data_IF_025410587059
#
_entry.id   IF_025410587059
#
_cell.length_a   1.000
_cell.length_b   1.000
_cell.length_c   1.000
_cell.angle_alpha   90.00
_cell.angle_beta   90.00
_cell.angle_gamma   90.00
#
_symmetry.space_group_name_H-M   'P 1'
#
loop_
_entity.id
_entity.type
_entity.pdbx_description
1 polymer ?
#
# COMPACT_ATOMS: atom_id res chain seq x y z
N UNK A 1 -11.38 27.61 -4.21
CA UNK A 1 -11.54 27.92 -2.45
C UNK A 1 -10.69 27.01 -1.61
N UNK A 2 -9.99 27.94 -0.82
CA UNK A 2 -9.47 27.40 0.39
C UNK A 2 -9.86 26.79 1.28
N UNK A 3 -10.08 25.69 1.95
CA UNK A 3 -10.55 25.03 3.11
C UNK A 3 -10.09 25.90 4.18
N UNK A 4 -11.09 26.17 4.98
CA UNK A 4 -11.07 26.72 6.71
C UNK A 4 -10.77 25.27 7.69
N UNK A 5 -9.89 25.51 8.00
CA UNK A 5 -9.07 24.52 8.96
C UNK A 5 -10.31 24.29 10.22
N UNK A 6 -11.09 25.44 10.64
CA UNK A 6 -12.32 25.07 11.41
C UNK A 6 -13.47 24.51 10.95
N UNK A 7 -13.94 24.93 9.13
CA UNK A 7 -14.52 23.83 8.80
C UNK A 7 -14.08 22.37 8.87
N UNK A 8 -13.13 22.05 8.30
CA UNK A 8 -12.54 21.01 8.34
C UNK A 8 -12.47 19.92 10.19
N UNK A 9 -12.33 20.86 10.67
CA UNK A 9 -12.56 20.00 12.06
C UNK A 9 -13.84 19.85 12.73
N UNK A 10 -14.81 20.40 11.78
CA UNK A 10 -16.18 20.24 12.63
C UNK A 10 -16.44 18.81 12.03
N UNK A 11 -16.38 18.09 10.76
CA UNK A 11 -16.66 16.94 10.66
C UNK A 11 -15.57 15.41 11.05
N UNK A 12 -14.60 16.38 12.35
CA UNK A 12 -14.13 14.88 13.17
C UNK A 12 -14.80 15.48 14.73
N UNK A 13 -15.60 14.29 15.32
CA UNK A 13 -16.06 14.71 16.72
C UNK A 13 -14.56 15.01 17.72
N UNK A 14 -13.89 14.15 17.54
CA UNK A 14 -12.33 13.66 18.48
C UNK A 14 -12.12 15.32 18.22
N UNK A 15 -12.36 16.41 17.57
CA UNK A 15 -11.48 17.50 17.31
C UNK A 15 -12.25 18.38 18.14
N UNK A 16 -13.98 18.37 18.13
CA UNK A 16 -14.60 19.58 18.33
C UNK A 16 -14.14 20.04 19.79
N UNK A 17 -14.00 19.21 21.05
CA UNK A 17 -13.32 19.97 22.19
C UNK A 17 -11.70 20.67 22.32
N UNK A 18 -11.28 20.72 21.04
CA UNK A 18 -9.85 21.68 20.88
C UNK A 18 -8.98 20.61 21.08
N UNK A 19 -8.80 19.25 21.10
CA UNK A 19 -8.26 18.37 21.05
C UNK A 19 -6.90 18.43 19.84
N UNK A 20 -5.78 18.07 20.18
CA UNK A 20 -4.88 18.38 18.95
C UNK A 20 -4.49 16.98 18.53
N UNK A 21 -4.65 16.24 17.62
CA UNK A 21 -4.09 14.87 17.32
C UNK A 21 -3.41 15.03 16.44
N UNK A 22 -1.92 14.42 16.27
CA UNK A 22 -0.77 14.42 15.87
C UNK A 22 0.00 12.90 15.62
N UNK A 23 -0.88 12.15 15.39
CA UNK A 23 -0.85 10.42 15.46
C UNK A 23 -1.60 9.79 14.33
N UNK A 24 -1.62 10.78 13.23
CA UNK A 24 -2.02 10.56 12.16
C UNK A 24 -1.34 9.44 11.11
N UNK A 25 0.13 9.23 11.38
CA UNK A 25 0.66 8.02 10.91
C UNK A 25 0.37 6.86 11.02
N UNK A 26 0.20 6.57 12.72
CA UNK A 26 -0.46 5.45 13.08
C UNK A 26 -2.00 4.98 12.54
N UNK A 27 -3.01 5.91 12.50
CA UNK A 27 -4.35 6.39 11.87
C UNK A 27 -4.88 7.53 12.11
N UNK A 28 -5.56 7.67 10.62
CA UNK A 28 -5.99 9.01 10.63
C UNK A 28 -7.54 8.99 11.72
N UNK A 29 -7.62 10.30 12.21
CA UNK A 29 -9.15 10.35 12.42
C UNK A 29 -10.25 9.88 11.54
N UNK A 30 -11.28 9.35 11.59
CA UNK A 30 -12.82 9.08 11.13
C UNK A 30 -13.59 10.04 11.14
N UNK A 31 -13.47 10.89 9.99
CA UNK A 31 -14.47 11.72 9.71
C UNK A 31 -16.58 11.20 9.74
N UNK A 32 -17.11 12.35 10.57
CA UNK A 32 -18.78 12.01 10.65
C UNK A 32 -19.39 11.06 9.48
N UNK A 33 -19.22 11.73 8.31
CA UNK A 33 -19.20 10.81 7.13
C UNK A 33 -19.27 9.74 6.92
N UNK A 34 -17.73 8.85 7.35
CA UNK A 34 -17.36 7.76 7.25
C UNK A 34 -18.32 6.73 8.56
N UNK A 35 -18.37 7.64 9.64
CA UNK A 35 -19.17 6.79 11.02
C UNK A 35 -20.45 6.41 10.38
N UNK A 36 -21.10 7.70 9.65
CA UNK A 36 -22.68 7.70 9.69
C UNK A 36 -22.72 6.38 8.30
N UNK A 37 -21.96 6.32 7.23
CA UNK A 37 -22.06 5.27 6.17
C UNK A 37 -22.10 4.06 7.07
N UNK A 38 -20.94 3.57 8.34
CA UNK A 38 -20.75 1.87 8.93
C UNK A 38 -22.28 2.60 9.95
N UNK A 39 -23.14 3.53 10.34
CA UNK A 39 -23.87 3.17 11.16
C UNK A 39 -25.11 2.53 10.48
N UNK A 40 -25.16 3.45 9.36
CA UNK A 40 -26.25 2.97 8.06
C UNK A 40 -26.27 2.12 7.22
N UNK A 41 -25.56 1.68 7.07
CA UNK A 41 -25.33 0.00 6.44
C UNK A 41 -25.63 -0.90 7.43
N UNK A 42 -24.95 -0.96 8.61
CA UNK A 42 -25.88 -1.82 9.64
C UNK A 42 -27.30 -1.70 9.81
N UNK A 43 -27.66 -0.79 10.04
CA UNK A 43 -28.91 -0.39 9.84
C UNK A 43 -29.73 -0.99 8.77
N UNK A 44 -29.86 -0.63 7.54
CA UNK A 44 -30.48 -0.52 6.36
C UNK A 44 -29.92 -1.61 5.59
N UNK A 45 -28.73 -2.12 5.40
CA UNK A 45 -28.49 -2.83 4.40
C UNK A 45 -27.92 -4.31 4.57
N UNK A 46 -27.52 -4.47 5.60
CA UNK A 46 -26.98 -5.44 6.01
C UNK A 46 -26.98 -6.53 5.93
N UNK A 47 -26.10 -7.49 4.55
CA UNK A 47 -26.88 -8.20 3.86
C UNK A 47 -25.40 -8.98 3.15
N UNK A 48 -25.85 -10.38 3.28
CA UNK A 48 -24.28 -11.51 2.47
C UNK A 48 -24.06 -10.72 1.31
N UNK A 49 -22.66 -10.38 0.77
CA UNK A 49 -22.43 -9.92 -0.29
C UNK A 49 -22.30 -11.19 -1.50
N UNK A 50 -22.38 -10.74 -2.58
CA UNK A 50 -22.88 -12.23 -3.66
C UNK A 50 -24.37 -12.87 -3.89
N UNK A 51 -24.44 -12.50 -2.39
CA UNK A 51 -26.41 -13.19 -2.53
C UNK A 51 -27.61 -12.21 -3.33
N UNK A 52 -27.68 -12.94 -4.34
CA UNK A 52 -28.52 -12.69 -5.26
C UNK A 52 -30.19 -12.69 -4.44
N UNK A 53 -30.28 -13.32 -3.73
CA UNK A 53 -31.46 -14.42 -2.84
C UNK A 53 -32.11 -12.78 -2.34
N UNK A 54 -31.42 -11.79 -1.79
CA UNK A 54 -31.84 -10.80 -0.86
C UNK A 54 -31.49 -9.21 -1.46
N UNK A 55 -32.22 -8.80 -1.78
CA UNK A 55 -32.05 -7.02 -1.93
C UNK A 55 -31.23 -5.95 -0.92
N UNK A 56 -30.73 -6.71 0.63
CA UNK A 56 -29.80 -6.58 1.04
C UNK A 56 -28.75 -6.82 0.37
N UNK A 57 -28.06 -8.21 0.23
CA UNK A 57 -27.13 -9.07 -0.32
C UNK A 57 -26.66 -7.67 -1.36
N UNK A 58 -28.31 -7.93 -2.70
CA UNK A 58 -27.76 -7.28 -4.25
C UNK A 58 -27.14 -5.88 -3.22
N UNK A 59 -27.71 -4.73 -2.45
CA UNK A 59 -27.24 -3.56 -2.05
C UNK A 59 -25.55 -3.95 -1.72
N UNK A 60 -25.59 -4.54 -0.67
CA UNK A 60 -24.23 -5.05 -0.15
C UNK A 60 -23.03 -5.43 -1.51
N UNK A 61 -23.28 -5.93 -2.20
CA UNK A 61 -22.70 -6.48 -3.49
C UNK A 61 -22.61 -4.82 -4.18
N UNK A 62 -23.49 -4.10 -4.73
CA UNK A 62 -23.52 -2.92 -5.21
C UNK A 62 -22.53 -2.05 -4.61
N UNK A 63 -22.59 -2.03 -3.55
CA UNK A 63 -22.09 -1.19 -2.38
C UNK A 63 -20.34 -1.51 -2.56
N UNK A 64 -19.90 -2.87 -2.46
CA UNK A 64 -18.96 -3.21 -2.55
C UNK A 64 -18.06 -3.27 -4.15
N UNK A 65 -18.60 -2.76 -5.44
CA UNK A 65 -18.34 -2.85 -6.37
C UNK A 65 -18.29 -1.62 -6.84
N UNK A 66 -19.13 -1.05 -5.96
CA UNK A 66 -18.85 0.74 -6.74
C UNK A 66 -17.80 1.62 -5.68
N UNK A 67 -17.40 1.17 -4.30
CA UNK A 67 -15.82 1.09 -3.79
C UNK A 67 -14.78 0.65 -4.95
N UNK A 68 -15.04 -0.28 -5.23
CA UNK A 68 -13.83 -0.76 -5.56
C UNK A 68 -13.81 -0.35 -7.32
N UNK A 69 -14.79 -0.15 -7.75
CA UNK A 69 -14.30 1.51 -9.05
C UNK A 69 -14.25 2.34 -8.80
N UNK A 70 -14.60 3.33 -7.43
CA UNK A 70 -13.92 4.29 -7.23
C UNK A 70 -12.55 4.29 -6.61
N UNK A 71 -12.10 3.33 -5.88
CA UNK A 71 -10.76 3.07 -5.72
C UNK A 71 -9.55 3.14 -6.72
N UNK A 72 -10.26 2.17 -8.40
CA UNK A 72 -9.39 1.98 -9.18
C UNK A 72 -9.35 3.60 -10.01
N UNK A 73 -10.71 4.22 -10.22
CA UNK A 73 -10.74 5.81 -10.88
C UNK A 73 -9.23 6.48 -9.96
N UNK A 74 -9.14 6.19 -8.70
CA UNK A 74 -8.14 7.18 -7.65
C UNK A 74 -6.41 6.70 -7.84
N UNK A 75 -6.63 5.30 -8.15
CA UNK A 75 -5.40 5.50 -8.56
C UNK A 75 -4.93 5.64 -9.96
N UNK A 76 -5.96 5.70 -10.85
CA UNK A 76 -6.05 5.17 -12.29
C UNK A 76 -5.77 4.35 -12.68
N UNK A 77 -6.79 2.89 -12.42
CA UNK A 77 -6.23 1.26 -12.19
C UNK A 77 -7.49 0.75 -12.72
N UNK A 78 -7.61 -0.31 -13.44
CA UNK A 78 -8.97 -1.32 -13.89
C UNK A 78 -9.55 -2.03 -12.81
N UNK A 79 -11.03 -1.92 -12.21
CA UNK A 79 -11.59 -2.24 -10.72
C UNK A 79 -10.89 -3.60 -10.47
N UNK A 80 -10.45 -4.73 -11.96
CA UNK A 80 -10.46 -6.02 -11.69
C UNK A 80 -9.03 -6.11 -11.00
N UNK A 81 -8.46 -5.11 -11.38
CA UNK A 81 -6.50 -5.16 -10.66
C UNK A 81 -6.93 -4.72 -8.77
N UNK A 82 -7.71 -4.73 -8.54
CA UNK A 82 -8.12 -4.46 -6.94
C UNK A 82 -8.45 -5.24 -6.16
N UNK A 83 -7.76 -5.94 -5.38
CA UNK A 83 -8.42 -6.84 -4.44
C UNK A 83 -8.29 -6.19 -2.90
N UNK A 84 -9.30 -6.35 -2.06
CA UNK A 84 -9.56 -6.00 -0.59
C UNK A 84 -9.26 -6.94 0.15
N UNK A 85 -8.48 -6.68 1.44
CA UNK A 85 -7.90 -7.53 2.13
C UNK A 85 -8.23 -6.73 3.74
N UNK A 86 -8.18 -7.35 4.97
CA UNK A 86 -7.99 -6.50 6.22
C UNK A 86 -6.99 -5.81 6.68
N UNK A 87 -6.26 -6.04 6.28
CA UNK A 87 -5.08 -5.20 6.46
C UNK A 87 -4.17 -5.06 5.41
N UNK A 88 -2.66 -4.24 5.63
CA UNK A 88 -1.90 -3.67 4.80
C UNK A 88 -0.74 -5.23 5.35
N UNK A 89 -0.63 -5.52 6.27
CA UNK A 89 -0.09 -6.42 6.80
C UNK A 89 -0.45 -7.91 6.02
N UNK A 90 -1.41 -7.93 6.21
CA UNK A 90 -2.30 -8.98 5.51
C UNK A 90 -2.18 -8.94 3.84
N UNK A 91 -2.29 -7.44 2.88
CA UNK A 91 -1.50 -7.67 1.48
C UNK A 91 -0.57 -7.99 0.84
N UNK A 92 0.47 -7.39 2.06
CA UNK A 92 2.02 -7.78 2.09
C UNK A 92 2.12 -9.02 1.99
N UNK A 93 1.87 -9.51 2.89
CA UNK A 93 1.85 -11.72 2.83
C UNK A 93 1.34 -12.29 1.74
N UNK A 94 -0.11 -11.69 1.40
CA UNK A 94 -0.51 -12.21 0.60
C UNK A 94 0.33 -12.29 -0.71
N UNK A 95 0.73 -11.04 -0.82
CA UNK A 95 1.39 -10.07 -2.17
C UNK A 95 3.42 -11.27 -2.12
N UNK A 96 3.62 -11.44 -1.12
CA UNK A 96 4.99 -11.94 -0.81
C UNK A 96 5.33 -13.77 -0.59
N UNK A 97 3.78 -14.40 0.10
CA UNK A 97 3.29 -15.76 -0.10
C UNK A 97 2.97 -16.25 -1.39
N UNK A 98 2.24 -15.36 -2.46
CA UNK A 98 1.83 -15.60 -3.81
C UNK A 98 2.82 -15.73 -4.45
N UNK A 99 4.13 -15.28 -4.11
CA UNK A 99 5.33 -15.57 -5.43
C UNK A 99 6.23 -16.15 -4.58
N UNK A 100 5.96 -17.01 -3.67
CA UNK A 100 7.51 -18.27 -3.20
C UNK A 100 7.84 -19.31 -3.71
N UNK A 101 7.02 -19.81 -4.31
CA UNK A 101 7.06 -21.20 -5.29
C UNK A 101 7.92 -20.56 -6.42
N UNK A 102 8.02 -19.49 -6.93
CA UNK A 102 9.36 -19.00 -7.88
C UNK A 102 10.81 -18.03 -7.39
N UNK A 103 10.39 -18.12 -6.02
CA UNK A 103 11.91 -17.76 -5.62
C UNK A 103 12.14 -19.17 -5.47
N UNK A 104 13.99 -18.95 -5.61
CA UNK A 104 14.87 -19.99 -5.46
C UNK A 104 16.07 -19.66 -4.71
N UNK A 105 16.64 -21.09 -4.18
CA UNK A 105 17.99 -20.35 -3.53
C UNK A 105 18.92 -19.47 -4.23
N UNK A 106 19.91 -18.57 -3.81
CA UNK A 106 20.73 -17.72 -3.99
C UNK A 106 19.80 -16.68 -5.12
N UNK A 107 18.66 -16.68 -4.70
CA UNK A 107 17.75 -15.46 -4.98
C UNK A 107 18.27 -14.65 -4.18
N UNK A 108 17.79 -13.05 -3.93
CA UNK A 108 17.63 -12.04 -3.36
C UNK A 108 16.50 -11.24 -2.92
N UNK A 109 16.61 -10.28 -2.05
CA UNK A 109 15.53 -9.94 -1.53
C UNK A 109 15.80 -8.21 -1.10
N UNK A 110 15.64 -7.31 -2.20
CA UNK A 110 16.59 -5.98 -1.77
C UNK A 110 14.90 -5.07 -0.88
N UNK A 111 15.81 -4.77 -0.14
CA UNK A 111 14.73 -3.57 1.13
C UNK A 111 15.63 -2.70 1.15
N UNK A 112 14.23 -1.42 1.52
CA UNK A 112 15.16 -0.39 2.88
C UNK A 112 15.16 -0.15 4.07
N UNK A 113 15.75 0.21 4.47
CA UNK A 113 15.75 0.01 5.87
C UNK A 113 14.72 1.78 6.16
N UNK A 114 13.87 1.75 5.77
CA UNK A 114 12.83 2.57 6.11
C UNK A 114 11.53 1.90 5.76
N UNK A 115 11.43 0.52 6.06
CA UNK A 115 10.14 -0.10 5.84
C UNK A 115 9.60 -0.41 7.28
N UNK A 116 8.37 -0.07 7.13
CA UNK A 116 7.55 -0.71 8.25
C UNK A 116 7.62 -2.48 8.32
N UNK A 117 7.39 -2.69 9.74
CA UNK A 117 7.65 -4.27 9.80
C UNK A 117 6.86 -5.06 9.00
N UNK A 118 5.68 -4.89 8.84
CA UNK A 118 4.60 -5.01 7.81
C UNK A 118 5.25 -5.90 6.26
N UNK A 119 5.87 -4.59 6.19
CA UNK A 119 7.00 -5.24 4.82
C UNK A 119 8.51 -5.33 5.29
N UNK A 120 8.44 -6.17 5.76
CA UNK A 120 10.02 -6.73 6.60
C UNK A 120 9.92 -7.98 6.92
N UNK A 121 8.91 -8.27 7.89
CA UNK A 121 8.71 -9.74 8.48
C UNK A 121 8.51 -10.79 7.46
N UNK A 122 7.66 -10.39 6.82
CA UNK A 122 7.08 -11.84 5.33
C UNK A 122 8.59 -11.74 4.53
N UNK A 123 9.44 -10.79 4.10
CA UNK A 123 10.60 -11.08 3.72
C UNK A 123 11.39 -12.01 4.25
N UNK A 124 11.64 -12.03 5.71
CA UNK A 124 12.64 -12.63 6.53
C UNK A 124 12.28 -14.22 6.56
N UNK A 125 11.04 -14.01 7.04
CA UNK A 125 9.95 -15.26 6.88
C UNK A 125 10.30 -16.18 5.62
N UNK A 126 10.24 -15.36 4.63
CA UNK A 126 10.41 -16.17 3.12
C UNK A 126 12.24 -16.28 3.76
N UNK A 127 13.09 -15.64 3.53
CA UNK A 127 14.59 -15.72 3.32
C UNK A 127 15.04 -16.82 3.94
N UNK A 128 14.34 -17.38 5.50
CA UNK A 128 14.62 -17.86 6.12
C UNK A 128 14.29 -19.62 5.73
N UNK A 129 13.11 -19.52 5.37
CA UNK A 129 12.67 -20.80 4.47
C UNK A 129 13.01 -21.17 2.88
N UNK A 130 13.24 -20.38 2.34
CA UNK A 130 14.17 -20.64 1.10
C UNK A 130 15.70 -20.39 1.02
N UNK A 131 15.97 -20.21 2.41
CA UNK A 131 17.62 -19.77 2.40
C UNK A 131 18.06 -18.73 1.25
N UNK A 132 17.15 -17.63 1.33
CA UNK A 132 17.49 -16.60 0.54
C UNK A 132 18.03 -15.54 1.07
N UNK A 133 19.14 -14.43 0.57
CA UNK A 133 19.78 -13.28 1.08
C UNK A 133 18.51 -11.61 1.42
N UNK A 134 18.23 -11.44 2.57
CA UNK A 134 17.97 -9.74 2.02
C UNK A 134 19.17 -8.87 2.36
N UNK A 135 19.13 -8.03 1.53
CA UNK A 135 19.56 -6.75 1.74
C UNK A 135 19.13 -4.92 1.56
N UNK A 136 20.03 -4.41 2.28
CA UNK A 136 19.02 -3.48 2.82
C UNK A 136 19.95 -2.43 2.10
N UNK A 137 19.16 -1.45 1.25
CA UNK A 137 19.44 0.01 1.21
C UNK A 137 19.16 1.40 2.26
N UNK A 138 20.42 1.22 2.56
CA UNK A 138 20.75 2.44 3.83
C UNK A 138 20.67 4.16 2.86
N UNK A 139 20.26 5.03 4.27
CA UNK A 139 20.13 6.69 3.57
C UNK A 139 21.81 7.09 3.66
N UNK A 140 21.40 8.20 2.77
CA UNK A 140 22.98 8.86 2.94
C UNK A 140 23.01 9.81 4.48
N UNK A 141 23.81 10.42 4.51
CA UNK A 141 24.58 10.91 5.43
C UNK A 141 23.28 12.44 6.12
N UNK A 142 22.56 12.83 5.04
CA UNK A 142 21.55 13.65 5.38
C UNK A 142 19.69 13.48 5.13
N UNK A 143 20.01 11.82 5.67
CA UNK A 143 18.89 10.88 5.97
C UNK A 143 17.84 10.97 4.50
N UNK A 144 18.33 11.53 3.60
CA UNK A 144 17.46 11.37 2.43
C UNK A 144 18.11 9.73 1.70
N UNK A 145 17.15 9.30 1.03
CA UNK A 145 17.32 8.25 0.57
C UNK A 145 18.18 7.71 -1.06
N UNK A 146 19.24 6.84 -0.80
CA UNK A 146 20.37 6.75 -1.91
C UNK A 146 19.93 5.76 -2.64
N UNK A 147 19.09 6.71 -3.46
CA UNK A 147 18.95 6.02 -5.14
C UNK A 147 20.12 5.39 -6.05
N UNK A 148 21.71 5.87 -5.78
CA UNK A 148 22.63 5.46 -5.89
C UNK A 148 22.86 4.29 -5.38
N UNK A 149 22.83 4.04 -3.94
CA UNK A 149 23.01 2.68 -3.55
C UNK A 149 22.02 1.76 -3.24
N UNK A 150 20.97 2.34 -3.84
CA UNK A 150 19.75 0.92 -4.06
C UNK A 150 20.01 0.76 -5.88
N UNK A 151 20.40 1.29 -6.64
CA UNK A 151 20.73 1.14 -8.08
C UNK A 151 22.06 0.24 -7.95
N UNK A 152 22.83 0.32 -7.71
CA UNK A 152 24.34 -0.61 -7.16
C UNK A 152 23.82 -1.55 -6.54
N UNK A 153 22.59 -1.85 -6.15
CA UNK A 153 22.46 -3.39 -5.17
C UNK A 153 21.41 -4.20 -5.91
N UNK A 154 21.33 -3.48 -7.17
CA UNK A 154 20.09 -4.77 -7.90
C UNK A 154 21.12 -5.33 -8.67
N UNK A 155 21.02 -7.03 -8.77
CA UNK A 155 21.99 -7.68 -9.20
C UNK A 155 21.83 -8.45 -10.03
N UNK A 156 22.23 -9.91 -10.78
CA UNK A 156 21.65 -11.13 -11.55
C UNK A 156 20.86 -11.63 -10.73
N UNK A 157 20.88 -12.09 -9.32
CA UNK A 157 19.69 -12.52 -8.11
C UNK A 157 18.75 -11.75 -7.34
N UNK A 158 18.94 -10.53 -7.89
CA UNK A 158 17.54 -9.85 -7.53
C UNK A 158 16.42 -10.39 -7.80
N UNK A 159 15.62 -10.60 -7.19
CA UNK A 159 14.20 -11.69 -7.58
C UNK A 159 13.33 -10.79 -6.67
N UNK A 160 12.81 -10.50 -5.64
CA UNK A 160 11.72 -9.54 -5.04
C UNK A 160 12.71 -7.54 -4.83
N UNK A 161 11.72 -7.16 -4.86
CA UNK A 161 12.32 -5.63 -3.96
C UNK A 161 10.61 -4.73 -3.72
N UNK A 162 11.34 -4.82 -2.36
CA UNK A 162 10.20 -3.97 -1.00
C UNK A 162 10.62 -2.94 -0.61
N UNK A 163 9.66 -1.89 -1.26
CA UNK A 163 9.48 -0.44 -1.05
C UNK A 163 8.67 0.40 -0.43
N UNK A 164 8.55 1.06 0.64
CA UNK A 164 7.91 2.15 0.85
C UNK A 164 7.68 3.41 -0.04
N UNK A 165 6.63 3.34 -0.20
CA UNK A 165 6.30 5.57 -0.79
C UNK A 165 6.65 6.20 -0.07
N UNK A 166 6.88 6.09 1.51
CA UNK A 166 6.91 7.06 2.35
C UNK A 166 7.09 6.31 3.73
N UNK A 167 7.96 6.81 4.77
CA UNK A 167 8.58 6.39 5.69
C UNK A 167 7.56 6.97 6.95
N UNK A 168 6.77 6.20 7.81
CA UNK A 168 6.15 6.27 8.95
C UNK A 168 6.98 6.64 9.95
N UNK A 169 7.79 6.78 10.06
CA UNK A 169 9.43 7.54 11.51
C UNK A 169 9.85 8.62 11.12
N UNK A 170 10.04 8.80 9.30
CA UNK A 170 10.94 10.01 9.45
C UNK A 170 10.01 10.80 8.35
N UNK A 171 8.89 10.29 7.61
CA UNK A 171 8.44 11.09 6.45
C UNK A 171 9.25 11.09 5.22
N UNK A 172 10.06 10.40 5.24
CA UNK A 172 11.23 10.34 3.80
C UNK A 172 10.67 9.63 3.00
N UNK A 173 10.10 10.23 1.74
CA UNK A 173 9.41 10.03 0.72
C UNK A 173 10.34 9.29 -0.45
N UNK A 174 10.20 8.39 -0.64
CA UNK A 174 10.76 7.76 -2.37
C UNK A 174 9.86 8.00 -3.64
N UNK A 175 10.39 8.81 -4.50
CA UNK A 175 9.83 8.91 -5.68
C UNK A 175 10.38 7.41 -6.41
N UNK A 176 8.94 6.71 -6.66
CA UNK A 176 8.25 5.83 -6.77
C UNK A 176 8.37 5.25 -8.48
N UNK A 177 8.14 6.19 -9.25
CA UNK A 177 8.39 6.44 -10.42
C UNK A 177 10.15 6.25 -11.02
N UNK A 178 10.73 7.07 -10.35
CA UNK A 178 11.92 6.86 -10.58
C UNK A 178 12.86 5.61 -9.77
N UNK A 179 12.12 4.55 -9.02
CA UNK A 179 12.77 3.51 -9.00
C UNK A 179 11.93 2.59 -9.64
N UNK A 180 10.77 3.19 -10.21
CA UNK A 180 10.45 2.36 -11.71
C UNK A 180 11.63 1.57 -12.56
N UNK A 181 11.96 3.11 -13.30
CA UNK A 181 13.20 3.49 -14.33
C UNK A 181 14.43 3.33 -13.83
N UNK A 182 14.97 3.03 -12.77
CA UNK A 182 16.28 1.98 -12.15
C UNK A 182 16.05 0.88 -11.91
N UNK A 183 14.93 0.36 -11.49
CA UNK A 183 14.67 -0.86 -11.73
C UNK A 183 14.59 -1.56 -13.63
N UNK A 184 13.84 -1.16 -14.22
CA UNK A 184 13.85 -1.13 -15.79
C UNK A 184 15.29 -0.82 -15.95
N UNK A 185 15.78 -0.14 -16.18
CA UNK A 185 17.26 0.49 -16.67
C UNK A 185 18.26 -0.99 -16.47
N UNK A 186 18.18 -1.37 -14.90
CA UNK A 186 19.06 -2.22 -14.40
C UNK A 186 18.75 -3.77 -14.90
N UNK A 187 17.67 -4.03 -14.79
CA UNK A 187 17.29 -5.56 -15.59
C UNK A 187 17.63 -5.34 -16.93
N UNK A 188 17.15 -4.36 -17.92
CA UNK A 188 18.27 -4.55 -18.99
C UNK A 188 19.35 -4.53 -19.23
N UNK A 189 20.25 -3.84 -18.27
CA UNK A 189 21.92 -3.60 -18.67
C UNK A 189 22.27 -4.90 -17.75
N UNK A 190 21.46 -5.67 -16.86
CA UNK A 190 22.03 -6.84 -16.51
C UNK A 190 21.38 -8.42 -17.20
N UNK A 191 20.22 -8.00 -18.47
CA UNK A 191 19.53 -8.58 -18.99
C UNK A 191 19.06 -9.93 -17.89
N UNK A 192 18.02 -9.34 -16.80
CA UNK A 192 17.37 -9.91 -16.26
C UNK A 192 15.83 -9.79 -16.24
N UNK A 193 15.26 -10.70 -15.85
CA UNK A 193 13.81 -10.68 -15.66
C UNK A 193 13.49 -9.14 -14.67
N UNK A 194 12.53 -8.25 -14.64
CA UNK A 194 11.94 -7.11 -14.18
C UNK A 194 12.05 -7.54 -12.63
N UNK A 195 12.34 -7.84 -11.76
CA UNK A 195 12.17 -7.66 -10.39
C UNK A 195 10.49 -7.74 -9.52
N UNK A 196 10.09 -8.67 -9.27
CA UNK A 196 9.13 -8.52 -8.59
C UNK A 196 8.72 -7.15 -7.29
N UNK A 197 8.94 -6.08 -7.47
CA UNK A 197 8.72 -4.50 -7.11
C UNK A 197 7.06 -4.45 -6.50
N UNK A 198 7.29 -4.71 -4.73
CA UNK A 198 6.04 -4.47 -3.96
C UNK A 198 6.04 -2.99 -3.15
N UNK A 199 5.44 -2.40 -3.61
CA UNK A 199 4.86 -0.94 -3.00
C UNK A 199 4.54 -1.19 -1.72
N UNK A 200 4.69 -0.29 -0.79
CA UNK A 200 4.66 0.16 0.84
C UNK A 200 3.62 1.40 0.28
N UNK A 201 2.63 1.63 -0.12
CA UNK A 201 2.23 2.91 -0.19
C UNK A 201 1.29 3.25 1.02
N UNK A 202 1.30 2.76 1.83
CA UNK A 202 0.63 3.12 3.36
C UNK A 202 0.30 4.22 4.01
N UNK A 203 1.65 5.06 3.76
CA UNK A 203 1.62 6.70 4.11
C UNK A 203 1.75 7.65 3.00
N UNK A 204 2.40 7.15 1.82
CA UNK A 204 2.65 7.80 0.63
C UNK A 204 0.91 8.37 -0.10
N UNK A 205 0.26 7.42 -0.18
CA UNK A 205 -1.22 8.04 -1.00
C UNK A 205 -2.14 8.79 0.02
N UNK A 206 -1.56 9.41 0.84
CA UNK A 206 -2.44 10.07 1.86
C UNK A 206 -1.74 11.92 1.55
N UNK A 207 -0.90 11.16 0.83
CA UNK A 207 -0.28 13.09 0.66
C UNK A 207 -0.28 13.18 -1.42
N UNK A 208 0.29 11.67 -1.70
CA UNK A 208 0.66 12.02 -3.21
C UNK A 208 -0.55 11.31 -3.83
N UNK A 209 -0.83 11.75 -5.41
CA UNK A 209 -1.67 11.23 -6.10
C UNK A 209 -0.49 10.01 -7.06
N UNK A 210 -1.19 8.71 -6.63
CA UNK A 210 -0.55 7.44 -7.22
C UNK A 210 -1.24 7.57 -8.73
N UNK A 211 -0.28 7.48 -9.91
CA UNK A 211 -1.27 7.37 -10.64
C UNK A 211 -0.47 5.26 -11.47
N UNK A 212 -0.75 4.11 -11.29
CA UNK A 212 -0.27 3.38 -11.73
C UNK A 212 0.25 2.98 -12.93
N UNK A 213 -0.55 3.76 -14.00
CA UNK A 213 -0.64 3.78 -15.50
C UNK A 213 1.31 3.88 -15.77
N UNK A 214 1.53 4.98 -14.99
CA UNK A 214 3.10 5.49 -14.89
C UNK A 214 4.04 4.63 -14.25
N UNK A 215 3.73 3.14 -13.38
CA UNK A 215 4.17 2.16 -12.67
C UNK A 215 4.49 1.31 -13.27
N UNK A 216 4.64 0.99 -14.62
CA UNK A 216 4.71 0.03 -15.31
C UNK A 216 5.67 -1.08 -15.10
N UNK A 217 6.67 -1.50 -13.93
CA UNK A 217 7.15 -2.13 -13.27
C UNK A 217 6.65 -2.90 -12.25
N UNK A 218 6.07 -2.61 -11.26
CA UNK A 218 5.70 -2.62 -10.16
C UNK A 218 4.51 -3.90 -10.21
N UNK A 219 4.82 -5.00 -8.98
CA UNK A 219 4.50 -6.32 -9.35
C UNK A 219 2.74 -6.00 -8.53
N UNK A 220 2.75 -5.16 -7.21
CA UNK A 220 2.23 -4.70 -6.29
C UNK A 220 2.10 -3.42 -5.94
N UNK A 221 1.35 -2.83 -5.53
CA UNK A 221 0.73 -1.68 -4.71
C UNK A 221 0.17 -1.89 -3.56
N UNK A 222 0.62 -1.94 -2.50
CA UNK A 222 -0.46 -2.28 -1.11
C UNK A 222 -0.70 -0.60 -0.40
N UNK A 223 -1.73 -0.54 0.01
CA UNK A 223 -2.08 1.01 0.94
C UNK A 223 -3.48 -0.14 2.10
N UNK A 224 -3.39 0.99 2.97
CA UNK A 224 -4.15 0.70 4.15
C UNK A 224 -5.22 2.05 4.43
N UNK A 225 -6.97 1.71 3.97
CA UNK A 225 -7.78 2.39 4.03
C UNK A 225 -7.90 3.34 5.15
N UNK A 226 -7.23 2.73 6.88
CA UNK A 226 -7.73 3.79 7.92
C UNK A 226 -6.98 5.17 8.04
N UNK A 227 -5.49 4.69 6.97
CA UNK A 227 -4.95 6.00 6.86
C UNK A 227 -5.26 7.25 6.29
N UNK A 228 -6.16 6.53 5.54
CA UNK A 228 -6.97 7.42 4.07
C UNK A 228 -8.49 7.82 5.05
N UNK A 229 -8.43 7.86 6.17
CA UNK A 229 -9.94 8.40 6.79
C UNK A 229 -11.04 6.99 7.07
N UNK A 230 -10.47 6.01 6.48
CA UNK A 230 -11.45 5.18 6.27
C UNK A 230 -11.82 3.92 7.86
N UNK A 231 -12.37 3.27 8.15
CA UNK A 231 -12.40 2.54 9.08
C UNK A 231 -11.92 1.54 9.61
N UNK A 232 -11.21 1.03 11.03
CA UNK A 232 -10.48 0.15 11.30
C UNK A 232 -10.75 -0.69 10.71
N UNK A 233 -9.91 -1.88 10.76
CA UNK A 233 -10.24 -3.22 10.13
C UNK A 233 -10.93 -3.54 8.97
N UNK A 234 -11.23 -2.78 8.23
CA UNK A 234 -11.57 -3.29 6.54
C UNK A 234 -11.00 -2.55 5.77
N UNK A 235 -10.54 -3.46 4.94
CA UNK A 235 -10.26 -3.57 3.06
C UNK A 235 -8.94 -2.29 2.77
N UNK A 236 -7.42 -3.47 3.34
CA UNK A 236 -6.44 -2.47 2.31
C UNK A 236 -6.58 -3.32 0.70
N UNK A 237 -5.98 -2.67 0.08
CA UNK A 237 -6.34 -2.51 -1.18
C UNK A 237 -4.79 -3.01 -1.76
N UNK A 238 -4.62 -4.27 -2.19
CA UNK A 238 -3.56 -4.80 -3.23
C UNK A 238 -4.27 -4.19 -4.63
N UNK A 239 -3.25 -3.60 -5.78
CA UNK A 239 -3.52 -3.47 -7.01
C UNK A 239 -2.27 -4.55 -7.48
N UNK A 240 -2.47 -5.08 -8.25
CA UNK A 240 -1.85 -6.14 -9.21
C UNK A 240 -2.48 -6.09 -10.74
N UNK A 241 -0.64 -6.03 -11.09
CA UNK A 241 -0.56 -5.83 -12.90
C UNK A 241 -1.53 -7.36 -13.36
#
# INVERSE_FOLDING_TARGET
>A
MGYSVEEIRKDFEQLKEGNIYLDTAATALKPNVVINAIKEYYIKFNGNSHSKMSIYGDKTSELIENTRNIIARYINSNKRNIIFTKSATESLNTCIFGIEDIVKEDDEILLTILEHHANIVPYQILSKEKNIKIKYVYLKEDYSFDYNDFEKKINYNTKIIGITMQSNVTGEEIDIEKICEIVKKRSKELNIEIPYLIIDASQGITHKKIDVRKLDTIYALVFSGHKIYGPQGVRNIIYII
#
